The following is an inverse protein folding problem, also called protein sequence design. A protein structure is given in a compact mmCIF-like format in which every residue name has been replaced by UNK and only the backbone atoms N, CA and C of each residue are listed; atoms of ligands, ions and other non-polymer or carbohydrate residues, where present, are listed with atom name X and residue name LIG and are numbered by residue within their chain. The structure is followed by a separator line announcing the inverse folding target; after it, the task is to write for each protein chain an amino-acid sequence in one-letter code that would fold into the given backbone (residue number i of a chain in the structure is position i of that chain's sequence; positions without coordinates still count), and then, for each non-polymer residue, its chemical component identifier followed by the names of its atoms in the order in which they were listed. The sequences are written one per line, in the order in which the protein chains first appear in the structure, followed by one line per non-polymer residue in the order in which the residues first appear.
data_IF_700172828666
#
_entry.id   IF_700172828666
#
_cell.length_a   1.000
_cell.length_b   1.000
_cell.length_c   1.000
_cell.angle_alpha   90.00
_cell.angle_beta   90.00
_cell.angle_gamma   90.00
#
_symmetry.space_group_name_H-M   'P 1'
#
loop_
_entity.id
_entity.type
_entity.pdbx_description
1 polymer ?
#
# COMPACT_ATOMS: atom_id res chain seq x y z
N UNK A 1 12.01 20.05 4.22
CA UNK A 1 10.83 19.21 4.69
C UNK A 1 9.84 19.10 4.04
N UNK A 2 8.95 20.59 4.06
CA UNK A 2 7.51 20.41 3.56
C UNK A 2 7.52 19.68 2.07
N UNK A 3 8.45 20.44 1.47
CA UNK A 3 8.35 19.70 -0.10
C UNK A 3 8.49 18.31 -0.47
N UNK A 4 9.37 17.45 0.99
CA UNK A 4 9.74 16.25 0.48
C UNK A 4 8.39 15.66 1.09
N UNK A 5 7.29 16.40 2.15
CA UNK A 5 6.19 15.44 2.47
C UNK A 5 5.34 15.58 1.58
N UNK A 6 5.01 16.80 1.04
CA UNK A 6 4.21 16.65 -0.23
C UNK A 6 4.54 15.88 -1.56
N UNK A 7 5.65 15.39 -1.70
CA UNK A 7 6.59 14.56 -2.86
C UNK A 7 6.11 13.02 -2.32
N UNK A 8 6.09 13.45 -0.95
CA UNK A 8 5.92 11.73 -0.59
C UNK A 8 3.81 11.51 -0.25
N UNK A 9 3.32 12.50 -0.22
CA UNK A 9 2.04 12.48 0.25
C UNK A 9 1.37 12.27 -1.84
N UNK A 10 1.89 12.22 -2.16
CA UNK A 10 0.87 12.23 -3.97
C UNK A 10 1.22 11.06 -4.09
N UNK A 11 -0.01 10.53 -4.90
CA UNK A 11 -0.74 11.08 -5.05
C UNK A 11 -2.08 11.07 -4.38
N UNK A 12 -2.00 10.77 -2.92
CA UNK A 12 -3.31 10.53 -2.11
C UNK A 12 -3.72 11.04 -1.14
N UNK A 13 -2.63 11.74 -0.90
CA UNK A 13 -3.16 13.02 -0.09
C UNK A 13 -2.49 14.77 -0.40
N UNK A 14 -3.52 15.48 -0.79
CA UNK A 14 -2.90 16.98 -1.13
C UNK A 14 -2.23 17.71 0.58
N UNK A 15 -1.31 18.25 -0.03
CA UNK A 15 -0.53 18.96 1.18
C UNK A 15 -0.46 20.71 1.14
N UNK A 16 -1.40 21.41 1.83
CA UNK A 16 -1.44 22.80 1.38
C UNK A 16 -0.74 23.42 2.54
N UNK A 17 -0.24 24.75 2.66
CA UNK A 17 -0.05 26.17 3.13
C UNK A 17 -1.00 26.10 4.24
N UNK A 18 -1.07 26.19 5.31
CA UNK A 18 -2.25 26.48 5.74
C UNK A 18 -2.33 26.35 7.64
N UNK A 19 -2.87 27.04 8.45
CA UNK A 19 -2.97 26.92 9.61
C UNK A 19 -3.92 25.99 10.28
N UNK A 20 -3.75 24.97 10.83
CA UNK A 20 -4.35 23.81 11.43
C UNK A 20 -6.00 23.80 11.95
N UNK A 21 -6.79 22.90 10.98
CA UNK A 21 -8.42 22.77 11.35
C UNK A 21 -8.57 22.70 12.77
N UNK A 22 -9.52 23.29 14.02
CA UNK A 22 -9.91 23.45 14.91
C UNK A 22 -10.31 22.17 15.24
N UNK A 23 -9.26 21.26 16.49
CA UNK A 23 -9.85 19.91 16.70
C UNK A 23 -8.64 18.73 16.13
N UNK A 24 -8.18 19.46 14.85
CA UNK A 24 -7.27 18.01 14.26
C UNK A 24 -5.73 18.11 14.77
N UNK A 25 -5.43 17.05 14.95
CA UNK A 25 -4.14 16.38 15.07
C UNK A 25 -2.66 17.22 14.71
N UNK A 26 -2.29 17.74 15.32
CA UNK A 26 -0.65 18.39 14.39
C UNK A 26 0.53 17.07 14.42
N UNK A 27 1.16 17.41 13.34
CA UNK A 27 2.32 16.44 13.84
C UNK A 27 3.48 17.77 13.54
N UNK A 28 4.58 17.89 14.42
CA UNK A 28 5.46 18.89 14.64
C UNK A 28 6.81 18.40 14.11
N UNK A 29 7.95 18.80 13.56
CA UNK A 29 9.03 18.40 14.21
C UNK A 29 10.04 19.62 13.94
N UNK A 30 11.29 19.09 14.94
CA UNK A 30 11.86 20.56 15.14
C UNK A 30 11.89 21.77 16.32
N UNK A 31 10.52 21.19 17.11
CA UNK A 31 10.15 22.11 17.82
C UNK A 31 10.43 21.21 19.07
N UNK A 32 10.84 21.94 20.53
CA UNK A 32 11.06 21.27 21.73
C UNK A 32 9.59 21.09 22.22
N UNK A 33 9.31 19.97 22.55
CA UNK A 33 7.95 19.33 22.99
C UNK A 33 7.96 20.04 24.32
N UNK A 34 6.57 20.59 24.47
CA UNK A 34 6.61 21.28 26.16
C UNK A 34 6.24 20.13 27.31
N UNK A 35 6.56 20.81 28.27
CA UNK A 35 6.19 19.87 29.76
C UNK A 35 4.88 19.18 29.78
N UNK A 36 4.84 17.71 30.13
CA UNK A 36 3.78 16.99 30.41
C UNK A 36 3.78 16.29 29.22
N UNK A 37 4.28 16.21 28.22
CA UNK A 37 4.00 15.71 26.84
C UNK A 37 4.17 13.91 27.31
N UNK A 38 3.56 12.84 26.57
CA UNK A 38 3.35 11.63 26.81
C UNK A 38 4.63 10.80 25.88
N UNK A 39 5.99 10.17 26.44
CA UNK A 39 6.44 9.20 25.12
C UNK A 39 5.73 8.17 24.78
N UNK A 40 5.72 8.09 23.45
CA UNK A 40 5.31 6.91 22.67
C UNK A 40 6.53 6.67 21.74
N UNK A 41 6.81 4.91 21.76
CA UNK A 41 7.47 5.04 20.30
C UNK A 41 7.09 3.80 19.49
N UNK A 42 7.45 3.89 18.21
CA UNK A 42 6.46 3.24 17.02
C UNK A 42 8.52 2.17 16.73
N UNK A 43 8.07 0.94 16.87
CA UNK A 43 9.14 0.07 16.23
C UNK A 43 8.72 -0.44 15.28
N UNK A 44 9.22 -0.48 13.91
CA UNK A 44 8.82 -1.55 12.59
C UNK A 44 10.25 -2.28 12.40
N UNK A 45 9.68 -3.55 11.64
CA UNK A 45 10.87 -4.18 11.79
C UNK A 45 11.69 -3.64 10.20
N UNK A 46 13.06 -3.84 10.66
CA UNK A 46 13.94 -3.20 9.34
C UNK A 46 14.06 -1.48 9.58
N UNK A 47 13.76 -1.20 10.97
CA UNK A 47 13.65 0.32 10.91
C UNK A 47 14.02 0.73 12.29
N UNK A 48 14.80 2.14 12.18
CA UNK A 48 14.48 2.37 13.41
C UNK A 48 13.61 2.95 14.16
N UNK A 49 13.84 2.64 15.64
CA UNK A 49 12.90 3.51 16.53
C UNK A 49 12.44 4.26 16.52
N UNK A 50 11.18 4.95 16.21
CA UNK A 50 11.01 6.15 16.31
C UNK A 50 10.06 6.42 17.49
N UNK A 51 10.68 7.64 17.92
CA UNK A 51 9.80 8.80 19.80
C UNK A 51 9.29 9.50 18.79
N UNK A 52 8.26 9.97 20.04
CA UNK A 52 7.09 10.89 20.11
C UNK A 52 6.41 10.88 21.10
N UNK A 53 7.12 12.91 21.21
CA UNK A 53 6.27 13.57 22.55
C UNK A 53 4.68 13.92 22.16
N UNK A 54 3.66 13.05 22.68
CA UNK A 54 2.10 13.28 22.81
C UNK A 54 1.81 14.66 23.91
N UNK A 55 1.06 15.24 23.31
CA UNK A 55 0.06 16.32 24.04
C UNK A 55 -1.52 16.12 23.43
N UNK A 56 -1.90 15.48 24.64
CA UNK A 56 -3.21 15.02 24.31
C UNK A 56 -4.06 16.12 24.37
N UNK A 57 -4.18 16.91 25.08
CA UNK A 57 -4.56 18.17 25.81
C UNK A 57 -5.21 18.69 24.24
N UNK A 58 -3.79 19.29 23.83
CA UNK A 58 -3.68 20.34 22.40
C UNK A 58 -3.55 19.47 20.99
N UNK A 59 -3.66 18.13 20.81
CA UNK A 59 -3.43 16.99 19.78
C UNK A 59 -2.48 17.11 19.41
N UNK A 60 -1.57 17.34 19.65
CA UNK A 60 -0.23 17.70 19.17
C UNK A 60 0.71 16.27 19.33
N UNK A 61 1.53 16.11 18.35
CA UNK A 61 2.45 15.16 18.09
C UNK A 61 3.78 15.38 17.50
N UNK A 62 4.72 15.58 18.65
CA UNK A 62 6.31 16.05 18.26
C UNK A 62 7.27 14.76 18.21
N UNK A 63 7.83 15.22 17.00
CA UNK A 63 8.51 14.32 16.46
C UNK A 63 9.96 14.54 16.77
N UNK A 64 10.45 13.23 17.70
CA UNK A 64 11.58 13.77 18.00
C UNK A 64 13.25 13.11 17.80
N UNK A 65 13.87 13.69 16.90
CA UNK A 65 14.63 12.89 15.88
C UNK A 65 16.11 13.77 15.91
N UNK A 66 17.50 12.90 15.90
CA UNK A 66 18.61 13.83 15.90
C UNK A 66 18.38 14.57 14.85
N UNK A 67 19.34 15.84 14.40
CA UNK A 67 19.24 16.79 13.74
C UNK A 67 19.92 16.08 12.20
N UNK A 68 19.17 15.59 10.69
CA UNK A 68 20.07 14.98 9.81
C UNK A 68 19.39 14.05 9.69
N UNK A 69 18.92 12.87 10.72
CA UNK A 69 18.25 11.85 10.23
C UNK A 69 17.29 11.74 9.19
N UNK A 70 17.78 11.10 8.06
CA UNK A 70 17.11 10.57 6.92
C UNK A 70 15.67 9.97 7.36
N UNK A 71 15.08 9.43 8.17
CA UNK A 71 13.98 9.09 8.70
C UNK A 71 13.35 9.90 9.03
N UNK A 72 13.62 11.17 9.42
CA UNK A 72 12.50 12.39 9.87
C UNK A 72 10.90 12.40 8.94
N UNK A 73 11.42 12.64 7.40
CA UNK A 73 10.11 12.29 6.76
C UNK A 73 9.33 11.31 6.01
N UNK A 74 9.47 10.20 6.59
CA UNK A 74 8.64 8.74 6.50
C UNK A 74 8.08 8.84 7.86
N UNK A 75 8.93 9.20 8.87
CA UNK A 75 8.71 9.06 10.23
C UNK A 75 6.74 10.22 10.10
N UNK A 76 6.64 11.26 9.79
CA UNK A 76 6.45 12.37 9.79
C UNK A 76 4.60 12.21 8.76
N UNK A 77 5.60 11.17 7.27
CA UNK A 77 4.22 10.98 7.16
C UNK A 77 3.54 9.77 7.70
N UNK A 78 4.45 8.45 7.78
CA UNK A 78 4.13 7.64 8.35
C UNK A 78 2.73 7.72 9.53
N UNK A 79 3.00 9.08 10.63
CA UNK A 79 2.49 10.03 11.63
C UNK A 79 0.92 10.52 10.87
N UNK A 80 1.00 11.01 10.14
CA UNK A 80 0.29 11.96 9.30
C UNK A 80 -1.16 10.65 8.54
N UNK A 81 -0.62 9.64 8.15
CA UNK A 81 -1.10 8.50 7.72
C UNK A 81 -1.97 7.76 8.76
N UNK A 82 -1.28 7.56 9.64
CA UNK A 82 -1.83 7.01 11.16
C UNK A 82 -3.39 7.81 11.43
N UNK A 83 -2.80 9.13 11.07
CA UNK A 83 -4.17 10.05 11.81
C UNK A 83 -5.58 9.75 10.80
N UNK A 84 -5.14 10.23 9.87
CA UNK A 84 -6.36 9.86 8.72
C UNK A 84 -7.12 8.69 8.80
N UNK A 85 -6.06 7.60 8.99
CA UNK A 85 -6.42 6.26 9.05
C UNK A 85 -7.59 5.80 10.16
N UNK A 86 -7.12 6.30 11.27
CA UNK A 86 -7.99 6.42 12.57
C UNK A 86 -9.12 7.25 12.20
N UNK A 87 -8.75 8.36 11.54
CA UNK A 87 -10.31 9.27 10.85
C UNK A 87 -11.43 8.19 9.94
N UNK A 88 -10.62 7.85 9.19
CA UNK A 88 -11.49 7.28 8.02
C UNK A 88 -11.96 5.87 8.42
N UNK A 89 -11.08 5.39 9.60
CA UNK A 89 -11.74 3.93 10.45
C UNK A 89 -13.10 4.20 11.08
N UNK A 90 -13.15 5.18 11.80
CA UNK A 90 -14.10 5.29 12.41
C UNK A 90 -14.82 6.05 11.56
N UNK A 91 -14.99 6.29 10.25
CA UNK A 91 -16.30 6.50 9.76
C UNK A 91 -16.19 5.30 8.59
N UNK A 92 -16.04 4.11 9.25
CA UNK A 92 -16.69 3.08 8.28
C UNK A 92 -15.82 2.18 6.96
N UNK A 93 -14.43 3.20 7.15
CA UNK A 93 -13.59 2.48 5.63
C UNK A 93 -13.28 1.43 6.56
N UNK A 94 -12.86 0.11 5.61
CA UNK A 94 -12.43 -0.63 5.55
C UNK A 94 -10.71 -1.01 5.40
N UNK A 95 -9.99 -1.64 5.73
CA UNK A 95 -8.72 -1.66 5.54
C UNK A 95 -8.14 -2.83 5.16
N UNK A 96 -7.74 -3.37 3.67
CA UNK A 96 -7.14 -4.34 3.49
C UNK A 96 -6.25 -4.43 3.48
N UNK A 97 -5.05 -5.71 3.74
CA UNK A 97 -3.75 -6.13 3.01
C UNK A 97 -4.06 -6.44 1.45
N UNK A 98 -4.13 -5.74 0.71
CA UNK A 98 -4.29 -5.86 -0.96
C UNK A 98 -3.09 -5.27 -1.78
N UNK A 99 -2.98 -5.62 -2.95
CA UNK A 99 -2.73 -4.81 -4.19
C UNK A 99 -4.14 -3.91 -4.45
N UNK A 100 -4.30 -2.98 -5.54
CA UNK A 100 -5.06 -2.58 -6.17
C UNK A 100 -4.84 -1.65 -7.38
N UNK A 101 -4.82 -2.64 -8.75
CA UNK A 101 -4.55 -1.57 -10.04
C UNK A 101 -6.08 -1.39 -10.69
N UNK A 102 -5.89 -0.58 -11.74
CA UNK A 102 -7.14 -0.64 -12.87
C UNK A 102 -6.24 -1.41 -13.45
N UNK A 103 -6.94 -2.78 -13.92
CA UNK A 103 -6.13 -3.37 -15.47
C UNK A 103 -7.64 -3.24 -16.29
N UNK A 104 -7.12 -2.68 -17.33
CA UNK A 104 -8.06 -2.37 -18.68
C UNK A 104 -8.76 -1.68 -18.67
N UNK A 105 -8.71 -0.31 -17.36
CA UNK A 105 -9.71 0.71 -16.99
C UNK A 105 -10.89 -0.17 -16.15
N UNK A 106 -10.15 -1.31 -15.74
CA UNK A 106 -11.23 -2.08 -14.73
C UNK A 106 -10.43 -1.88 -13.51
N UNK A 107 -10.82 -1.78 -11.66
CA UNK A 107 -10.34 -1.81 -10.78
C UNK A 107 -10.30 -2.94 -9.96
N UNK A 108 -9.33 -3.59 -10.04
CA UNK A 108 -9.17 -4.98 -9.71
C UNK A 108 -8.51 -5.08 -7.97
N UNK A 109 -9.34 -5.84 -7.00
CA UNK A 109 -8.08 -5.64 -5.75
C UNK A 109 -7.88 -6.99 -5.51
N UNK A 110 -5.97 -6.97 -5.52
CA UNK A 110 -5.48 -8.18 -6.00
C UNK A 110 -5.00 -8.66 -4.16
N UNK A 111 -5.91 -9.61 -3.34
CA UNK A 111 -5.31 -10.18 -2.36
C UNK A 111 -4.27 -11.72 -2.69
N UNK A 112 -3.94 -11.73 -1.68
CA UNK A 112 -2.98 -12.88 -1.56
C UNK A 112 -2.13 -13.02 -0.27
N UNK A 113 -1.15 -14.06 0.21
CA UNK A 113 -0.64 -14.04 1.19
C UNK A 113 1.07 -13.14 1.14
N UNK A 114 1.51 -13.37 1.80
CA UNK A 114 3.05 -13.07 1.88
C UNK A 114 3.48 -13.61 0.87
N UNK A 115 4.46 -12.97 -0.48
CA UNK A 115 4.79 -13.84 -2.03
C UNK A 115 4.03 -14.11 -2.43
N UNK A 116 2.77 -14.09 -2.58
CA UNK A 116 1.89 -14.34 -3.66
C UNK A 116 1.91 -13.47 -4.84
N UNK A 117 3.16 -12.40 -5.25
CA UNK A 117 3.08 -11.73 -5.72
C UNK A 117 2.46 -10.88 -6.64
N UNK A 118 1.79 -10.31 -5.34
CA UNK A 118 1.16 -8.88 -5.63
C UNK A 118 1.80 -7.82 -6.17
N UNK A 119 2.62 -7.53 -5.69
CA UNK A 119 3.83 -6.41 -6.76
C UNK A 119 4.09 -6.68 -7.73
N UNK A 120 4.58 -7.73 -7.83
CA UNK A 120 5.25 -8.38 -9.13
C UNK A 120 4.36 -8.28 -10.32
N UNK A 121 2.84 -8.72 -10.33
CA UNK A 121 1.59 -8.92 -11.25
C UNK A 121 1.56 -7.36 -11.28
N UNK A 122 1.31 -6.27 -10.74
CA UNK A 122 1.32 -5.06 -10.43
C UNK A 122 2.22 -4.43 -11.49
N UNK A 123 3.38 -4.60 -10.97
CA UNK A 123 4.71 -3.72 -12.11
C UNK A 123 4.34 -4.63 -13.62
N UNK A 124 4.04 -6.15 -13.68
CA UNK A 124 3.73 -6.70 -14.67
C UNK A 124 3.27 -5.97 -15.91
N UNK A 125 1.59 -5.80 -15.15
CA UNK A 125 0.49 -5.10 -15.67
C UNK A 125 1.12 -3.84 -16.54
N UNK A 126 1.50 -2.85 -15.17
CA UNK A 126 2.26 -1.42 -15.75
C UNK A 126 2.94 -1.96 -17.39
N UNK A 127 3.91 -2.64 -16.90
CA UNK A 127 4.73 -2.81 -18.50
C UNK A 127 4.23 -3.29 -19.51
N UNK A 128 3.15 -3.93 -19.33
CA UNK A 128 2.60 -4.38 -20.52
C UNK A 128 1.39 -3.94 -20.88
N UNK A 129 0.97 -2.04 -20.03
CA UNK A 129 0.72 -1.03 -20.65
C UNK A 129 -0.89 -1.07 -21.06
N UNK A 130 -1.45 -2.51 -19.64
CA UNK A 130 -2.56 -2.53 -19.40
C UNK A 130 -3.11 -2.33 -17.96
N UNK A 131 -1.85 -1.87 -17.28
CA UNK A 131 -2.55 -1.37 -15.87
C UNK A 131 -1.94 0.02 -15.63
N UNK A 132 -2.73 0.49 -14.57
CA UNK A 132 -2.39 1.57 -13.87
C UNK A 132 -2.43 1.46 -12.16
N UNK A 133 -0.88 1.32 -11.04
CA UNK A 133 -0.98 0.60 -10.39
C UNK A 133 -1.84 2.09 -9.00
N UNK A 134 -2.73 1.48 -7.99
CA UNK A 134 -3.35 2.79 -7.28
C UNK A 134 -2.68 2.21 -6.06
N UNK A 135 -1.78 0.98 -5.57
CA UNK A 135 -1.64 0.60 -4.24
C UNK A 135 -1.35 -0.79 -4.67
N UNK A 136 0.28 -0.97 -3.75
CA UNK A 136 0.68 -2.68 -3.79
C UNK A 136 0.66 -3.47 -2.47
N UNK A 137 -0.17 -2.54 -1.12
CA UNK A 137 0.32 -3.66 -0.38
C UNK A 137 -1.10 -2.88 0.75
N UNK A 138 -1.68 -1.68 0.67
CA UNK A 138 -2.22 -1.52 1.61
C UNK A 138 -3.58 -0.79 0.74
N UNK A 139 -4.99 -1.04 1.01
CA UNK A 139 -6.28 -0.43 0.12
C UNK A 139 -7.44 0.44 1.17
N UNK A 140 -7.69 1.28 1.45
CA UNK A 140 -9.20 1.21 1.83
C UNK A 140 -10.18 1.28 1.38
N UNK A 141 -11.38 1.09 1.85
CA UNK A 141 -12.39 0.70 0.42
C UNK A 141 -13.50 1.22 1.29
N UNK A 142 -14.13 1.75 0.34
CA UNK A 142 -15.55 2.45 0.92
C UNK A 142 -16.79 2.00 -0.15
N UNK A 143 -17.95 1.60 0.71
CA UNK A 143 -18.60 1.27 -0.23
C UNK A 143 -19.52 2.64 -0.71
N UNK A 144 -20.27 2.74 -2.19
CA UNK A 144 -20.74 3.85 -2.24
C UNK A 144 -22.18 4.22 -1.68
N UNK A 145 -22.68 5.31 -2.04
CA UNK A 145 -23.86 5.83 -1.20
C UNK A 145 -24.93 5.11 -1.39
N UNK A 146 -25.26 5.14 -2.56
CA UNK A 146 -25.87 3.64 -3.17
C UNK A 146 -25.93 2.13 -2.50
N UNK A 147 -24.71 1.66 -2.31
CA UNK A 147 -24.07 0.37 -1.64
C UNK A 147 -24.03 -0.52 -2.33
N UNK A 148 -24.55 0.24 -3.66
CA UNK A 148 -24.04 -0.84 -5.14
C UNK A 148 -22.80 -0.83 -5.63
N UNK A 149 -21.84 0.21 -5.15
CA UNK A 149 -20.29 -0.18 -5.53
C UNK A 149 -19.14 0.05 -4.13
N UNK A 150 -17.94 -0.51 -4.43
CA UNK A 150 -16.70 -0.43 -3.94
C UNK A 150 -15.70 0.93 -4.10
N UNK A 151 -15.29 1.70 -3.86
CA UNK A 151 -14.67 2.24 -4.54
C UNK A 151 -13.03 2.34 -3.57
N UNK A 152 -12.14 2.01 -4.05
CA UNK A 152 -10.38 1.73 -3.50
C UNK A 152 -9.65 2.80 -3.50
N UNK A 153 -8.71 3.40 -2.44
CA UNK A 153 -8.65 4.52 -1.96
C UNK A 153 -6.61 3.54 -1.95
N UNK A 154 -5.97 4.21 -2.85
CA UNK A 154 -4.54 4.06 -2.06
C UNK A 154 -4.37 4.94 -0.54
N UNK A 155 -2.58 4.84 -0.23
CA UNK A 155 -2.15 5.45 1.10
C UNK A 155 -0.87 5.66 0.16
N UNK A 156 -0.52 6.91 1.10
CA UNK A 156 1.35 7.31 0.84
C UNK A 156 1.81 6.48 1.69
N UNK A 157 2.87 5.70 0.77
CA UNK A 157 3.46 4.53 1.45
C UNK A 157 4.90 4.24 0.52
N UNK A 158 5.97 3.77 0.54
CA UNK A 158 6.55 3.08 0.02
C UNK A 158 6.21 1.72 -0.50
N UNK A 159 6.86 2.00 -2.05
CA UNK A 159 6.56 0.37 -2.19
C UNK A 159 7.53 -0.58 -2.18
N UNK A 160 6.72 -1.56 -1.40
CA UNK A 160 7.91 -2.95 -1.32
C UNK A 160 8.45 -3.71 -2.50
N UNK A 161 9.56 -3.73 -3.38
CA UNK A 161 9.67 -5.03 -5.01
C UNK A 161 10.55 -5.56 -3.79
N UNK A 162 10.52 -7.07 -4.35
CA UNK A 162 11.40 -8.24 -4.17
C UNK A 162 12.87 -7.84 -5.19
N UNK A 163 13.68 -8.28 -4.67
CA UNK A 163 14.74 -8.30 -5.72
C UNK A 163 14.77 -9.25 -6.90
N UNK A 164 13.98 -10.22 -6.75
CA UNK A 164 13.89 -11.25 -7.29
C UNK A 164 13.26 -11.10 -9.14
N UNK A 165 12.22 -10.01 -8.11
CA UNK A 165 10.80 -9.47 -9.36
C UNK A 165 11.64 -8.47 -9.88
N UNK A 166 12.49 -7.32 -9.38
CA UNK A 166 13.52 -6.54 -10.17
C UNK A 166 14.31 -7.35 -11.48
N UNK A 167 14.75 -8.25 -10.92
CA UNK A 167 15.67 -9.33 -11.79
C UNK A 167 15.54 -9.85 -12.85
N UNK A 168 13.89 -10.25 -12.51
CA UNK A 168 12.41 -10.69 -13.47
C UNK A 168 12.30 -9.77 -14.53
N UNK A 169 11.74 -8.57 -13.88
CA UNK A 169 10.91 -7.91 -14.56
C UNK A 169 12.01 -7.17 -16.07
N UNK A 170 13.34 -6.23 -15.26
CA UNK A 170 14.25 -5.84 -15.70
C UNK A 170 15.68 -6.33 -16.34
N UNK A 171 15.46 -7.45 -16.01
CA UNK A 171 16.93 -8.43 -16.30
C UNK A 171 18.00 -7.88 -14.94
N UNK A 172 19.20 -8.51 -14.66
CA UNK A 172 19.95 -8.84 -13.64
C UNK A 172 20.76 -6.90 -13.58
N UNK A 173 21.47 -7.02 -14.73
CA UNK A 173 22.10 -5.68 -14.93
C UNK A 173 21.52 -4.39 -14.41
N UNK A 174 20.36 -4.47 -15.13
CA UNK A 174 19.12 -2.94 -15.10
C UNK A 174 18.31 -2.80 -13.80
N UNK A 175 17.96 -4.22 -13.28
CA UNK A 175 17.95 -4.45 -11.59
C UNK A 175 18.86 -3.65 -10.74
N UNK A 176 20.41 -3.96 -10.93
CA UNK A 176 21.28 -2.90 -10.29
C UNK A 176 21.32 -1.60 -10.37
N UNK A 177 21.44 -1.66 -11.62
CA UNK A 177 21.06 0.50 -11.85
C UNK A 177 19.68 0.72 -10.95
N UNK A 178 18.87 -0.24 -11.08
CA UNK A 178 17.83 0.59 -10.81
C UNK A 178 18.02 0.55 -8.99
N UNK A 179 18.52 -0.40 -8.48
CA UNK A 179 18.81 -0.52 -6.88
C UNK A 179 19.40 0.04 -6.35
N UNK A 180 21.20 1.00 -7.05
CA UNK A 180 21.77 1.97 -7.05
C UNK A 180 21.17 3.39 -7.51
N UNK A 181 19.92 3.54 -7.61
CA UNK A 181 19.71 4.83 -8.13
C UNK A 181 18.86 5.26 -6.69
N UNK A 182 17.92 4.21 -5.79
CA UNK A 182 17.11 4.44 -5.01
C UNK A 182 17.54 5.06 -3.62
N UNK A 183 16.55 6.21 -3.07
CA UNK A 183 16.62 7.29 -2.05
C UNK A 183 16.28 6.62 -0.72
N UNK A 184 15.39 5.76 -0.69
CA UNK A 184 14.73 5.28 0.75
C UNK A 184 16.13 4.65 1.57
N UNK A 185 16.12 5.35 2.53
CA UNK A 185 16.94 5.22 3.16
C UNK A 185 16.95 3.51 4.18
N UNK A 186 16.02 2.70 3.70
CA UNK A 186 16.43 1.47 4.23
C UNK A 186 17.29 0.96 3.25
N UNK A 187 17.28 0.96 1.64
CA UNK A 187 17.89 1.01 1.11
C UNK A 187 19.74 0.64 1.61
N UNK A 188 19.97 1.53 1.99
CA UNK A 188 21.03 1.37 2.15
C UNK A 188 22.13 0.65 2.85
N UNK A 189 21.60 -0.40 3.66
CA UNK A 189 21.23 -1.53 4.49
C UNK A 189 21.89 -2.71 3.09
N UNK A 190 20.72 -2.42 2.04
CA UNK A 190 21.20 -3.37 0.60
C UNK A 190 22.19 -3.13 0.13
N UNK A 191 22.74 -2.05 -0.11
CA UNK A 191 23.72 -1.37 -0.43
C UNK A 191 25.59 -1.99 0.27
N UNK A 192 25.22 -1.46 1.16
CA UNK A 192 26.34 -2.13 1.65
C UNK A 192 27.03 -3.54 1.66
N UNK A 193 25.60 -4.30 1.86
CA UNK A 193 25.70 -5.59 1.87
C UNK A 193 26.73 -6.44 0.53
N UNK A 194 26.18 -5.46 -1.02
CA UNK A 194 26.61 -6.07 -2.30
C UNK A 194 27.91 -5.08 -2.12
N UNK A 195 28.18 -3.85 -1.76
CA UNK A 195 29.82 -3.48 -1.20
C UNK A 195 30.56 -4.60 -0.89
N UNK A 196 30.10 -5.60 0.08
CA UNK A 196 31.06 -6.38 1.04
C UNK A 196 31.03 -7.50 0.17
N UNK A 197 30.40 -7.75 -0.84
CA UNK A 197 30.48 -8.76 -2.05
C UNK A 197 29.55 -10.02 -1.28
N UNK A 198 28.56 -9.52 -0.60
CA UNK A 198 27.05 -10.42 -0.28
C UNK A 198 26.29 -10.23 -0.61
N UNK A 199 25.91 -10.97 -1.73
CA UNK A 199 24.63 -11.48 -2.49
C UNK A 199 22.95 -10.38 -1.93
N UNK A 200 22.57 -9.42 -1.96
CA UNK A 200 21.61 -8.70 -0.86
C UNK A 200 20.53 -9.70 -1.43
N UNK A 201 19.53 -10.60 -0.50
CA UNK A 201 18.41 -10.66 -0.13
C UNK A 201 17.42 -10.16 -0.01
N UNK A 202 16.39 -10.02 -0.26
CA UNK A 202 15.29 -9.26 0.60
C UNK A 202 14.22 -8.42 -0.82
N UNK A 203 14.40 -6.69 0.19
CA UNK A 203 12.95 -5.85 -0.51
C UNK A 203 13.94 -4.82 -0.87
N UNK A 204 13.94 -4.19 -1.79
CA UNK A 204 13.95 -2.81 -2.34
C UNK A 204 12.57 -2.11 -2.00
N UNK A 205 13.25 -0.99 -1.09
CA UNK A 205 11.78 0.22 -0.83
C UNK A 205 11.65 1.51 -2.45
N UNK A 206 10.59 1.35 -2.62
CA UNK A 206 11.02 2.90 -3.88
C UNK A 206 9.40 3.98 -3.23
N UNK A 207 10.00 5.12 -3.22
CA UNK A 207 9.55 6.18 -2.93
C UNK A 207 8.10 6.19 -4.16
N UNK A 208 6.95 6.78 -4.24
CA UNK A 208 5.95 6.63 -5.67
C UNK A 208 6.45 7.39 -6.74
N UNK A 209 7.16 8.56 -6.54
CA UNK A 209 7.93 8.83 -7.89
C UNK A 209 8.77 8.25 -8.17
N UNK A 210 9.41 7.25 -7.37
CA UNK A 210 10.74 6.25 -7.89
C UNK A 210 9.99 5.45 -8.74
N UNK A 211 9.01 5.08 -8.27
CA UNK A 211 8.23 4.00 -8.84
C UNK A 211 7.62 4.46 -10.32
N UNK A 212 7.00 5.50 -10.18
CA UNK A 212 6.42 6.16 -11.44
C UNK A 212 7.11 6.83 -12.10
N UNK A 213 8.86 7.37 -12.09
CA UNK A 213 9.41 7.35 -13.14
C UNK A 213 9.72 5.95 -13.86
N UNK A 214 10.64 5.04 -12.69
CA UNK A 214 10.89 3.62 -13.29
C UNK A 214 10.03 3.04 -14.33
N UNK A 215 8.84 3.39 -13.97
CA UNK A 215 7.59 2.40 -14.56
C UNK A 215 7.20 3.08 -16.11
N UNK A 216 7.67 4.51 -16.13
CA UNK A 216 6.86 5.59 -16.84
C UNK A 216 5.61 5.97 -16.76
N UNK A 217 4.86 6.13 -15.38
CA UNK A 217 3.47 5.84 -15.12
C UNK A 217 3.19 7.08 -14.50
N UNK A 218 2.28 6.82 -14.67
CA UNK A 218 1.16 7.75 -12.88
C UNK A 218 0.91 6.61 -12.32
N UNK A 219 0.64 7.12 -10.73
CA UNK A 219 -0.28 6.42 -10.20
C UNK A 219 -1.21 6.86 -10.04
N UNK A 220 -2.26 5.91 -9.81
CA UNK A 220 -3.76 6.19 -9.57
C UNK A 220 -3.63 6.56 -8.09
N UNK A 221 -4.67 7.61 -7.10
CA UNK A 221 -4.82 7.90 -6.10
C UNK A 221 -5.84 6.66 -5.75
N UNK A 222 -7.40 6.51 -6.78
CA UNK A 222 -8.72 5.77 -6.13
C UNK A 222 -9.13 4.75 -7.73
N UNK A 223 -9.73 3.98 -7.59
CA UNK A 223 -10.50 3.21 -8.53
C UNK A 223 -12.37 2.73 -7.70
N UNK A 224 -12.61 2.43 -8.99
CA UNK A 224 -14.01 1.61 -8.90
C UNK A 224 -13.36 0.32 -8.38
N UNK A 225 -13.55 -0.55 -7.60
CA UNK A 225 -13.22 -1.84 -7.36
C UNK A 225 -14.38 -2.59 -8.40
N UNK A 226 -14.19 -3.59 -9.61
CA UNK A 226 -15.13 -4.27 -10.00
C UNK A 226 -15.03 -5.63 -9.65
N UNK A 227 -13.71 -5.90 -9.43
CA UNK A 227 -13.58 -7.38 -8.99
C UNK A 227 -12.46 -7.35 -7.78
N UNK A 228 -12.06 -8.89 -7.29
CA UNK A 228 -11.40 -9.17 -5.90
C UNK A 228 -10.29 -10.54 -6.43
N UNK A 229 -9.10 -10.67 -6.93
CA UNK A 229 -8.58 -11.80 -7.13
C UNK A 229 -7.68 -12.13 -5.97
N UNK A 230 -7.45 -13.25 -6.09
CA UNK A 230 -7.05 -13.92 -4.86
C UNK A 230 -5.17 -14.48 -5.83
N UNK A 231 -4.23 -14.16 -5.85
CA UNK A 231 -3.14 -14.90 -6.19
C UNK A 231 -2.96 -15.42 -5.42
N UNK A 232 -2.11 -16.32 -5.83
CA UNK A 232 -1.19 -17.83 -5.69
C UNK A 232 -0.01 -18.21 -6.54
N UNK A 233 1.26 -18.64 -6.58
CA UNK A 233 1.77 -19.14 -7.45
C UNK A 233 1.69 -20.31 -7.39
N UNK A 234 1.53 -21.27 -8.54
CA UNK A 234 1.18 -22.00 -9.12
C UNK A 234 2.97 -23.14 -8.93
N UNK A 235 2.80 -24.14 -8.78
CA UNK A 235 4.26 -25.49 -8.42
C UNK A 235 4.66 -25.57 -9.99
N UNK A 236 3.09 -25.82 -10.72
CA UNK A 236 3.78 -26.00 -12.18
C UNK A 236 2.63 -25.37 -13.03
N UNK A 237 2.93 -24.98 -14.31
CA UNK A 237 1.94 -24.50 -15.54
C UNK A 237 0.81 -25.33 -15.48
N UNK A 238 0.57 -26.77 -15.65
CA UNK A 238 -0.17 -27.17 -15.05
C UNK A 238 -1.62 -26.84 -13.87
N UNK A 239 -1.15 -26.30 -13.34
CA UNK A 239 -1.93 -25.51 -11.85
C UNK A 239 -2.15 -24.40 -12.46
N UNK A 240 -1.71 -23.23 -13.16
CA UNK A 240 -2.09 -22.20 -13.31
C UNK A 240 -3.48 -22.38 -14.08
N UNK A 241 -4.29 -21.20 -13.41
CA UNK A 241 -5.76 -21.05 -13.94
C UNK A 241 -6.56 -19.91 -13.30
N UNK A 242 -7.73 -19.63 -13.25
CA UNK A 242 -8.66 -18.84 -12.57
C UNK A 242 -10.20 -19.43 -12.61
N UNK A 243 -10.29 -19.57 -11.50
CA UNK A 243 -11.57 -20.28 -11.08
C UNK A 243 -12.36 -19.30 -10.23
N UNK A 244 -13.58 -19.37 -10.14
CA UNK A 244 -15.11 -18.40 -9.22
C UNK A 244 -14.29 -18.83 -7.61
N UNK A 245 -14.87 -17.78 -7.26
CA UNK A 245 -14.86 -18.12 -5.52
C UNK A 245 -15.74 -17.38 -4.79
N UNK A 246 -17.09 -18.38 -4.16
CA UNK A 246 -18.06 -18.16 -3.85
C UNK A 246 -18.31 -18.73 -2.31
N UNK A 247 -19.67 -17.76 -1.62
CA UNK A 247 -20.35 -18.47 -0.39
C UNK A 247 -19.27 -18.52 0.53
N UNK A 248 -19.11 -18.98 1.51
CA UNK A 248 -18.18 -18.48 3.02
C UNK A 248 -16.75 -18.87 2.23
N UNK A 249 -16.45 -19.21 1.19
CA UNK A 249 -14.89 -19.42 1.15
C UNK A 249 -14.35 -17.53 0.51
N UNK A 250 -15.33 -17.04 0.08
CA UNK A 250 -15.41 -15.34 -0.18
C UNK A 250 -14.63 -15.02 0.71
N UNK A 251 -16.14 -15.00 1.37
CA UNK A 251 -15.93 -14.02 3.23
C UNK A 251 -14.54 -14.46 4.31
N UNK A 252 -14.52 -15.87 3.88
CA UNK A 252 -13.13 -16.36 4.60
C UNK A 252 -11.82 -15.57 4.07
N UNK A 253 -11.85 -15.67 2.64
CA UNK A 253 -10.53 -14.62 1.55
C UNK A 253 -10.58 -13.75 2.47
N UNK A 254 -11.62 -12.87 2.51
CA UNK A 254 -11.54 -11.07 2.88
C UNK A 254 -11.11 -11.23 4.25
N UNK A 255 -11.75 -11.74 5.17
CA UNK A 255 -11.34 -11.49 6.72
C UNK A 255 -10.10 -11.65 7.17
N UNK A 256 -9.37 -12.81 6.03
CA UNK A 256 -7.86 -12.89 6.68
C UNK A 256 -7.42 -11.41 6.02
N UNK A 257 -7.62 -10.62 5.09
CA UNK A 257 -7.42 -9.70 4.71
C UNK A 257 -7.44 -8.10 5.31
N UNK A 258 -8.76 -8.19 6.30
CA UNK A 258 -8.81 -7.05 7.05
C UNK A 258 -7.96 -6.29 7.95
N UNK A 259 -7.50 -5.41 7.64
CA UNK A 259 -6.16 -4.82 8.53
C UNK A 259 -6.94 -4.11 9.87
N UNK A 260 -7.13 -4.61 11.14
CA UNK A 260 -7.33 -3.94 12.32
C UNK A 260 -6.16 -3.16 12.85
N UNK A 261 -7.05 -2.11 13.12
CA UNK A 261 -6.02 -0.73 13.18
C UNK A 261 -5.91 -0.70 15.06
N UNK A 262 -4.73 -0.30 15.47
CA UNK A 262 -4.08 0.02 14.99
C UNK A 262 -2.69 -0.71 14.52
N UNK A 263 -2.43 -0.96 13.01
CA UNK A 263 -2.00 -2.12 12.30
C UNK A 263 -0.53 -1.18 12.33
N UNK A 264 0.93 -1.24 13.35
CA UNK A 264 2.19 -1.00 12.96
C UNK A 264 1.84 0.42 13.00
N UNK A 265 1.37 1.10 13.72
CA UNK A 265 0.96 2.74 13.95
C UNK A 265 0.97 3.33 15.56
N UNK A 266 1.12 4.34 15.51
CA UNK A 266 0.68 5.02 16.91
C UNK A 266 -0.74 4.55 17.46
N UNK A 267 -1.00 4.24 18.89
CA UNK A 267 -2.50 3.71 19.02
C UNK A 267 -3.07 4.95 20.20
N UNK A 268 -2.42 6.13 19.83
CA UNK A 268 -3.70 7.03 20.37
C UNK A 268 -4.11 7.60 20.05
N UNK A 269 -5.21 7.49 18.65
CA UNK A 269 -6.19 8.29 17.73
C UNK A 269 -7.19 8.16 17.94
N UNK A 270 -7.61 6.38 19.02
CA UNK A 270 -8.77 6.06 18.81
C UNK A 270 -9.18 5.17 17.58
N UNK A 271 -9.44 3.82 17.79
CA UNK A 271 -9.90 3.03 16.18
C UNK A 271 -10.62 2.66 16.06
N UNK A 272 -11.77 2.56 17.29
CA UNK A 272 -13.03 2.24 17.01
C UNK A 272 -14.27 2.31 15.77
N UNK A 273 -14.56 1.63 14.79
CA UNK A 273 -14.91 1.65 13.57
C UNK A 273 -16.52 1.91 13.90
N UNK A 274 -17.34 2.44 13.01
CA UNK A 274 -18.49 2.70 12.88
C UNK A 274 -18.88 1.43 12.53
N UNK A 275 -19.29 0.42 13.17
CA UNK A 275 -19.69 -0.79 12.86
C UNK A 275 -20.86 -0.79 11.99
N UNK A 276 -21.63 -0.07 11.72
CA UNK A 276 -22.85 -0.26 10.68
C UNK A 276 -22.01 0.33 9.10
N UNK A 277 -21.69 1.18 9.28
CA UNK A 277 -20.38 1.32 8.13
C UNK A 277 -19.86 0.72 7.50
N UNK A 278 -19.17 -0.08 8.56
CA UNK A 278 -18.20 -0.78 8.05
C UNK A 278 -18.59 -2.69 7.87
N UNK A 279 -19.64 -2.37 8.36
CA UNK A 279 -20.60 -3.80 7.60
C UNK A 279 -21.29 -3.35 6.57
N UNK A 280 -21.73 -2.12 6.22
CA UNK A 280 -22.41 -1.96 4.55
C UNK A 280 -21.10 -2.24 3.79
N UNK A 281 -19.84 -1.90 3.76
CA UNK A 281 -18.81 -2.03 3.29
C UNK A 281 -18.30 -3.27 3.09
N UNK A 282 -18.57 -4.12 3.72
CA UNK A 282 -18.30 -5.44 3.62
C UNK A 282 -19.13 -6.22 2.79
N UNK A 283 -20.71 -5.77 2.91
CA UNK A 283 -21.86 -6.55 2.31
C UNK A 283 -21.51 -6.31 0.76
N UNK A 284 -21.24 -5.21 0.39
CA UNK A 284 -20.72 -4.76 -1.22
C UNK A 284 -19.41 -5.25 -1.41
N UNK A 285 -18.70 -5.41 -0.98
CA UNK A 285 -17.15 -6.21 -0.80
C UNK A 285 -17.81 -7.93 -1.48
N UNK A 286 -18.18 -7.78 -0.50
CA UNK A 286 -19.15 -9.81 -0.90
C UNK A 286 -20.02 -9.72 -2.30
N UNK A 287 -20.39 -9.10 -2.30
CA UNK A 287 -21.38 -9.14 -3.84
C UNK A 287 -20.59 -8.65 -5.13
N UNK A 288 -19.32 -8.48 -4.68
CA UNK A 288 -18.28 -8.53 -6.14
C UNK A 288 -17.71 -9.68 -6.50
N UNK A 289 -17.58 -9.94 -7.91
CA UNK A 289 -16.96 -11.14 -8.55
C UNK A 289 -15.64 -11.01 -7.69
N UNK A 290 -15.31 -12.60 -7.48
CA UNK A 290 -14.44 -12.34 -6.93
C UNK A 290 -13.71 -14.44 -7.19
N UNK A 291 -12.45 -14.21 -7.56
CA UNK A 291 -11.77 -15.36 -8.63
C UNK A 291 -10.10 -15.83 -7.57
N UNK A 292 -10.08 -16.97 -7.74
CA UNK A 292 -8.84 -17.45 -7.41
C UNK A 292 -7.71 -17.58 -8.61
N UNK A 293 -6.75 -16.94 -8.66
CA UNK A 293 -5.78 -16.98 -9.48
C UNK A 293 -4.47 -17.80 -9.48
N UNK A 294 -4.25 -19.07 -9.82
CA UNK A 294 -3.10 -19.51 -9.64
C UNK A 294 -2.22 -19.10 -10.75
N UNK A 295 -0.88 -18.66 -11.15
CA UNK A 295 -0.36 -18.43 -11.89
C UNK A 295 1.44 -18.70 -11.40
N UNK A 296 2.01 -19.04 -12.67
CA UNK A 296 3.77 -19.08 -12.63
C UNK A 296 4.37 -17.37 -12.45
N UNK A 297 5.35 -17.74 -11.81
CA UNK A 297 5.80 -16.12 -11.21
C UNK A 297 6.55 -15.92 -12.50
N UNK A 298 7.70 -16.92 -12.95
CA UNK A 298 8.39 -16.71 -14.35
C UNK A 298 7.56 -16.24 -15.76
N UNK A 299 6.32 -15.98 -15.72
CA UNK A 299 5.57 -16.18 -17.11
C UNK A 299 4.67 -15.20 -16.25
N UNK A 300 4.65 -13.94 -15.40
CA UNK A 300 4.06 -12.63 -14.61
C UNK A 300 3.71 -12.11 -15.73
N UNK A 301 4.35 -11.40 -17.14
CA UNK A 301 3.43 -10.52 -18.02
C UNK A 301 2.56 -11.43 -18.43
N UNK A 302 3.20 -12.87 -19.27
CA UNK A 302 1.84 -13.70 -19.59
C UNK A 302 0.61 -13.97 -19.08
N UNK A 303 0.67 -14.29 -17.78
CA UNK A 303 -0.02 -14.30 -16.54
C UNK A 303 -1.23 -12.79 -16.47
N UNK A 304 -0.54 -11.75 -16.24
CA UNK A 304 -1.61 -10.59 -16.71
C UNK A 304 -2.28 -10.35 -17.73
N UNK A 305 -1.66 -10.70 -18.79
CA UNK A 305 -2.62 -10.73 -20.31
C UNK A 305 -4.11 -11.95 -19.92
N UNK A 306 -3.23 -13.06 -19.60
CA UNK A 306 -4.58 -13.94 -19.68
C UNK A 306 -5.55 -13.77 -18.34
N UNK A 307 -5.12 -12.82 -17.12
CA UNK A 307 -5.74 -12.66 -16.18
C UNK A 307 -6.97 -11.57 -16.75
N UNK A 308 -6.70 -10.44 -17.51
CA UNK A 308 -6.59 -9.41 -18.11
C UNK A 308 -7.78 -9.88 -19.47
N UNK A 309 -7.95 -10.96 -20.08
CA UNK A 309 -8.55 -11.60 -20.98
C UNK A 309 -9.76 -12.52 -19.99
N UNK A 310 -9.51 -13.06 -19.32
CA UNK A 310 -10.16 -13.91 -18.26
C UNK A 310 -11.31 -13.07 -17.53
N UNK A 311 -11.17 -11.76 -17.12
CA UNK A 311 -11.88 -10.32 -16.87
C UNK A 311 -12.97 -10.19 -17.48
N UNK A 312 -12.13 -9.77 -19.11
CA UNK A 312 -13.14 -9.58 -19.87
C UNK A 312 -13.94 -10.49 -20.38
N UNK A 313 -14.27 -11.83 -19.77
CA UNK A 313 -15.42 -12.49 -20.20
C UNK A 313 -16.76 -12.69 -19.05
N UNK A 314 -16.11 -12.04 -18.12
CA UNK A 314 -17.01 -11.54 -16.81
C UNK A 314 -17.67 -10.45 -17.10
N UNK A 315 -17.28 -9.68 -17.57
CA UNK A 315 -17.04 -7.93 -17.64
C UNK A 315 -17.63 -8.05 -19.05
N UNK A 316 -18.72 -7.87 -19.88
CA UNK A 316 -18.76 -7.45 -21.25
C UNK A 316 -18.50 -5.92 -21.10
N UNK A 317 -17.75 -5.83 -22.26
CA UNK A 317 -17.91 -4.24 -22.53
C UNK A 317 -19.19 -3.41 -22.76
N UNK A 318 -19.91 -2.62 -22.10
CA UNK A 318 -21.10 -2.07 -22.59
C UNK A 318 -21.03 -1.06 -24.00
#
# INVERSE_FOLDING_TARGET
MAESVRRLAAPYLTVEPGAPAPGTWEVIAGATPPAGCVAESVTAQGESTVEYMVDHHHRALFHVAPEGDSWVTQSLLRATRAIHRSAANRQGVLFLHAGLVELNGRGVALLGGSRAGKTSFIMASVLNGSGTMVCNDDVSLTADRDGDGVTGTGWPRSISVRLDTLDLLFGRGRADTIRSSLTHPANQTLLSLRESGVEPHGTALLYPWEYADLMNTRIGSATKVEAIVHLSLADSPSEAGMVPVTGSQRAALLDKRVLRLPNKHLNIFGHEPDPDRSQRTRSALQNLPTFAFRYAFRDVRKEVDHLAGRLAEHFPSD
#
